data_IF_025318144521
#
_entry.id   IF_025318144521
#
_cell.length_a   1.000
_cell.length_b   1.000
_cell.length_c   1.000
_cell.angle_alpha   90.00
_cell.angle_beta   90.00
_cell.angle_gamma   90.00
#
_symmetry.space_group_name_H-M   'P 1'
#
loop_
_entity.id
_entity.type
_entity.pdbx_description
1 polymer ?
#
# COMPACT_ATOMS: atom_id res chain seq x y z
N UNK A 1 -9.95 -5.63 9.49
CA UNK A 1 -8.84 -6.75 9.77
C UNK A 1 -8.46 -6.30 11.58
N UNK A 2 -8.15 -7.17 12.32
CA UNK A 2 -7.61 -6.55 13.66
C UNK A 2 -6.44 -7.51 13.96
N UNK A 3 -5.51 -7.08 14.22
CA UNK A 3 -4.45 -7.82 15.40
C UNK A 3 -4.97 -8.51 16.51
N UNK A 4 -5.06 -9.82 17.10
CA UNK A 4 -5.60 -10.24 18.08
C UNK A 4 -4.67 -11.24 18.53
N UNK A 5 -4.63 -11.54 20.02
CA UNK A 5 -3.83 -13.06 20.62
C UNK A 5 -4.79 -14.10 20.11
N UNK A 6 -4.55 -14.98 19.68
CA UNK A 6 -5.34 -16.33 19.84
C UNK A 6 -4.71 -17.13 20.97
N UNK A 7 -5.70 -17.63 21.88
CA UNK A 7 -5.13 -18.80 23.01
C UNK A 7 -5.13 -19.91 22.52
N UNK A 8 -3.89 -20.42 22.73
CA UNK A 8 -3.41 -22.05 22.45
C UNK A 8 -4.11 -23.29 23.89
N UNK A 9 -4.88 -22.57 24.37
CA UNK A 9 -4.95 -23.53 25.50
C UNK A 9 -6.48 -23.34 26.61
N UNK A 10 -7.04 -23.31 27.37
CA UNK A 10 -7.98 -23.39 28.24
C UNK A 10 -7.40 -22.36 29.01
N UNK A 11 -6.45 -22.58 29.80
CA UNK A 11 -6.00 -21.39 30.99
C UNK A 11 -5.43 -20.06 29.98
N UNK A 12 -4.91 -19.69 29.16
CA UNK A 12 -5.19 -18.61 28.36
C UNK A 12 -6.01 -17.88 27.81
N UNK A 13 -7.14 -19.10 27.54
CA UNK A 13 -8.38 -18.41 26.77
C UNK A 13 -9.48 -17.62 28.16
N UNK A 14 -8.90 -18.29 29.68
CA UNK A 14 -9.41 -17.52 30.67
C UNK A 14 -9.09 -16.55 31.08
N UNK A 15 -7.50 -16.40 30.92
CA UNK A 15 -6.79 -15.33 30.98
C UNK A 15 -6.70 -14.06 30.63
N UNK A 16 -6.85 -14.35 28.86
CA UNK A 16 -7.83 -13.27 28.01
C UNK A 16 -9.00 -13.39 28.33
N UNK A 17 -9.77 -14.03 28.63
CA UNK A 17 -11.41 -13.29 29.05
C UNK A 17 -10.94 -12.47 30.07
N UNK A 18 -10.65 -12.73 31.59
CA UNK A 18 -10.25 -11.85 32.75
C UNK A 18 -9.53 -10.29 32.14
N UNK A 19 -9.01 -10.75 30.72
CA UNK A 19 -8.18 -9.47 30.70
C UNK A 19 -6.67 -9.40 31.27
N UNK A 20 -6.19 -10.27 31.57
CA UNK A 20 -5.01 -10.66 32.19
C UNK A 20 -3.43 -11.42 31.47
N UNK A 21 -2.84 -10.47 30.82
CA UNK A 21 -2.64 -9.43 30.44
C UNK A 21 -3.56 -8.60 29.48
N UNK A 22 -4.08 -7.41 29.87
CA UNK A 22 -4.55 -7.21 28.80
C UNK A 22 -4.31 -7.13 27.34
N UNK A 23 -5.09 -7.45 26.08
CA UNK A 23 -4.62 -7.60 25.00
C UNK A 23 -3.91 -7.45 24.30
N UNK A 24 -3.97 -5.84 24.28
CA UNK A 24 -3.40 -4.71 23.58
C UNK A 24 -1.66 -4.70 23.98
N UNK A 25 -1.10 -4.76 25.28
CA UNK A 25 0.41 -4.83 25.68
C UNK A 25 1.03 -5.88 24.71
N UNK A 26 0.08 -7.55 24.89
CA UNK A 26 0.07 -8.59 24.13
C UNK A 26 0.72 -8.44 22.88
N UNK A 27 -0.75 -7.78 22.44
CA UNK A 27 -0.68 -7.84 20.68
C UNK A 27 0.87 -7.18 20.39
N UNK A 28 1.20 -5.83 20.98
CA UNK A 28 2.15 -5.38 20.57
C UNK A 28 3.35 -5.51 20.75
N UNK A 29 3.53 -6.29 22.02
CA UNK A 29 5.35 -7.21 21.96
C UNK A 29 5.24 -8.33 21.12
N UNK A 30 4.30 -9.47 21.32
CA UNK A 30 4.35 -10.26 19.53
C UNK A 30 4.48 -9.72 18.37
N UNK A 31 4.19 -8.11 18.36
CA UNK A 31 3.78 -7.59 16.92
C UNK A 31 4.77 -7.47 16.62
N UNK A 32 5.89 -6.74 17.29
CA UNK A 32 7.48 -6.38 16.93
C UNK A 32 8.11 -7.81 16.77
N UNK A 33 7.85 -8.76 17.34
CA UNK A 33 8.77 -9.87 16.99
C UNK A 33 8.26 -10.88 15.94
N UNK A 34 6.79 -11.08 15.32
CA UNK A 34 6.42 -11.50 14.97
C UNK A 34 6.74 -10.87 12.87
N UNK A 35 6.61 -9.05 13.12
CA UNK A 35 7.09 -8.61 12.00
C UNK A 35 8.93 -9.07 11.51
N UNK A 36 9.72 -9.17 12.89
CA UNK A 36 11.12 -8.80 12.71
C UNK A 36 11.28 -10.47 12.09
N UNK A 37 10.91 -11.08 12.87
CA UNK A 37 10.92 -12.65 11.75
C UNK A 37 10.84 -12.70 10.62
N UNK A 38 9.75 -12.11 10.48
CA UNK A 38 9.29 -12.43 8.81
C UNK A 38 10.06 -11.54 7.83
N UNK A 39 10.44 -10.15 8.55
CA UNK A 39 11.55 -9.64 7.50
C UNK A 39 12.93 -10.02 7.77
N UNK A 40 13.36 -10.77 8.24
CA UNK A 40 14.99 -11.47 8.90
C UNK A 40 14.57 -11.87 7.35
N UNK A 41 13.65 -13.26 7.77
CA UNK A 41 13.42 -14.56 6.98
C UNK A 41 13.86 -14.15 5.33
N UNK A 42 13.12 -13.19 5.03
CA UNK A 42 12.46 -12.37 3.77
C UNK A 42 14.20 -12.04 3.34
N UNK A 43 14.68 -10.60 3.94
CA UNK A 43 16.16 -10.55 3.86
C UNK A 43 16.78 -11.25 3.44
N UNK A 44 17.30 -12.35 4.51
CA UNK A 44 18.02 -13.72 4.59
C UNK A 44 17.99 -14.56 3.52
N UNK A 45 16.78 -14.51 2.28
CA UNK A 45 16.55 -15.54 1.61
C UNK A 45 15.93 -16.98 2.01
N UNK A 46 15.94 -16.87 3.38
CA UNK A 46 14.97 -18.11 4.48
C UNK A 46 13.65 -18.37 3.25
N UNK A 47 13.10 -18.02 2.72
CA UNK A 47 11.49 -18.57 2.38
C UNK A 47 11.99 -18.91 0.53
N UNK A 48 13.16 -18.41 -0.21
CA UNK A 48 13.38 -18.61 -1.51
C UNK A 48 14.10 -19.81 -1.21
N UNK A 49 14.77 -19.98 -0.67
CA UNK A 49 16.16 -21.44 -0.15
C UNK A 49 14.97 -22.58 -0.19
N UNK A 50 13.72 -22.41 0.24
CA UNK A 50 12.05 -23.67 0.26
C UNK A 50 11.50 -23.51 -0.87
N UNK A 51 11.96 -22.75 -2.08
CA UNK A 51 11.40 -22.31 -2.96
C UNK A 51 11.11 -24.06 -4.05
N UNK A 52 12.51 -24.67 -4.46
CA UNK A 52 12.28 -25.64 -5.02
C UNK A 52 12.02 -27.25 -4.10
N UNK A 53 11.83 -26.75 -2.90
CA UNK A 53 11.23 -28.34 -1.68
C UNK A 53 11.67 -28.02 -0.54
N UNK A 54 11.29 -29.18 0.26
CA UNK A 54 11.62 -29.74 1.93
C UNK A 54 12.68 -29.12 1.94
N UNK A 55 13.58 -28.87 2.85
CA UNK A 55 15.06 -28.83 3.20
C UNK A 55 15.53 -28.83 5.01
N UNK A 56 16.57 -29.75 5.10
CA UNK A 56 17.08 -29.22 6.39
C UNK A 56 17.60 -28.02 7.05
N UNK A 57 17.54 -27.65 8.14
CA UNK A 57 18.00 -26.40 8.95
C UNK A 57 19.72 -26.01 8.07
N UNK A 58 20.61 -27.35 8.23
CA UNK A 58 22.00 -27.31 8.19
C UNK A 58 21.80 -27.28 6.00
N UNK A 59 21.32 -27.56 5.38
CA UNK A 59 21.26 -27.07 3.83
C UNK A 59 20.29 -25.60 3.61
N UNK A 60 19.42 -24.94 4.28
CA UNK A 60 19.63 -24.26 4.25
C UNK A 60 20.50 -22.80 5.26
N UNK A 61 20.75 -23.21 6.24
CA UNK A 61 21.85 -22.55 6.68
C UNK A 61 23.09 -22.25 5.75
N UNK A 62 23.58 -23.14 4.92
CA UNK A 62 24.41 -23.57 3.71
C UNK A 62 23.76 -22.59 2.81
N UNK A 63 22.69 -23.03 2.33
CA UNK A 63 22.18 -22.09 0.87
C UNK A 63 21.91 -20.64 1.19
N UNK A 64 22.09 -20.03 2.91
CA UNK A 64 21.59 -18.70 3.10
C UNK A 64 22.75 -18.19 3.68
N UNK A 65 23.99 -18.80 4.02
CA UNK A 65 25.05 -18.09 4.22
C UNK A 65 24.88 -17.56 5.70
N UNK A 66 24.37 -18.69 6.23
CA UNK A 66 23.91 -18.10 7.96
C UNK A 66 24.67 -18.73 8.91
N UNK A 67 24.57 -18.64 10.14
CA UNK A 67 24.97 -19.44 11.72
C UNK A 67 24.10 -20.48 11.56
N UNK A 68 24.50 -21.83 12.49
CA UNK A 68 23.44 -22.63 12.13
C UNK A 68 22.13 -22.90 13.08
N UNK A 69 22.85 -22.66 14.84
CA UNK A 69 21.98 -22.54 15.48
C UNK A 69 20.87 -21.41 15.36
N UNK A 70 21.22 -20.06 14.96
CA UNK A 70 20.31 -18.89 14.85
C UNK A 70 19.74 -19.03 13.49
N UNK A 71 19.79 -19.82 12.43
CA UNK A 71 18.70 -20.36 11.47
C UNK A 71 17.85 -21.06 11.98
N UNK A 72 18.63 -21.89 12.34
CA UNK A 72 17.28 -22.92 13.22
C UNK A 72 16.19 -22.47 14.76
N UNK A 73 16.71 -21.39 15.32
CA UNK A 73 15.73 -20.89 16.07
C UNK A 73 14.71 -19.98 15.28
N UNK A 74 14.85 -19.38 13.87
CA UNK A 74 14.98 -18.29 13.16
C UNK A 74 13.70 -19.18 11.97
N UNK A 75 14.09 -20.11 12.20
CA UNK A 75 12.87 -22.02 11.34
C UNK A 75 12.00 -21.97 12.48
N UNK A 76 12.07 -21.92 13.94
CA UNK A 76 11.59 -22.88 14.75
C UNK A 76 10.38 -21.58 15.00
N UNK A 77 10.83 -20.12 15.29
CA UNK A 77 9.77 -18.95 15.30
C UNK A 77 8.77 -19.04 13.93
N UNK A 78 8.98 -19.17 12.82
CA UNK A 78 7.84 -19.37 11.60
C UNK A 78 7.51 -20.52 11.62
N UNK A 79 7.80 -21.39 12.04
CA UNK A 79 7.00 -22.76 12.41
C UNK A 79 5.76 -22.27 13.12
N UNK A 80 6.08 -21.76 14.57
CA UNK A 80 5.15 -21.21 15.42
C UNK A 80 4.48 -20.29 14.91
N UNK A 81 4.81 -19.42 13.63
CA UNK A 81 3.85 -18.56 13.51
C UNK A 81 2.73 -19.32 12.14
N UNK A 82 3.20 -20.64 11.98
CA UNK A 82 2.69 -20.92 10.90
C UNK A 82 2.82 -20.78 9.00
N UNK A 83 4.18 -19.88 9.30
CA UNK A 83 4.81 -19.43 7.58
C UNK A 83 5.78 -21.16 7.03
N UNK A 84 5.97 -21.60 8.33
CA UNK A 84 6.82 -22.82 7.73
C UNK A 84 6.22 -24.27 8.42
N UNK A 85 6.25 -25.01 8.07
CA UNK A 85 5.86 -26.56 8.42
C UNK A 85 7.38 -28.04 8.80
N UNK A 86 7.29 -28.74 9.36
CA UNK A 86 8.07 -29.44 9.40
C UNK A 86 7.67 -30.42 9.31
N UNK A 87 8.21 -31.42 8.13
CA UNK A 87 8.34 -33.10 7.62
C UNK A 87 9.21 -33.50 8.01
N UNK A 88 9.39 -34.52 9.16
CA UNK A 88 10.15 -35.40 9.55
C UNK A 88 11.25 -34.23 9.59
N UNK A 89 12.56 -34.16 9.82
CA UNK A 89 13.79 -33.60 9.95
C UNK A 89 13.73 -32.30 9.02
N UNK A 90 13.09 -32.07 7.87
CA UNK A 90 12.94 -31.01 6.57
C UNK A 90 11.72 -29.86 7.22
N UNK A 91 12.42 -28.53 6.88
CA UNK A 91 11.45 -27.36 6.89
C UNK A 91 10.98 -26.90 5.46
N UNK A 92 9.60 -26.88 4.97
CA UNK A 92 8.49 -26.48 4.25
C UNK A 92 7.72 -25.60 4.40
N UNK A 93 8.02 -24.72 3.24
CA UNK A 93 6.25 -23.59 2.31
C UNK A 93 5.64 -24.52 2.46
N UNK A 94 4.20 -24.21 3.58
CA UNK A 94 2.64 -24.19 3.22
C UNK A 94 2.77 -23.69 1.58
N UNK A 95 1.47 -24.28 0.26
CA UNK A 95 1.50 -24.39 -0.65
C UNK A 95 0.76 -22.33 -1.07
N UNK A 96 0.10 -22.57 0.14
CA UNK A 96 -0.70 -20.40 0.03
C UNK A 96 0.65 -19.49 0.59
N UNK A 97 1.27 -20.26 1.56
CA UNK A 97 2.29 -19.17 1.42
C UNK A 97 3.12 -18.76 0.06
N UNK A 98 3.23 -19.99 -0.93
CA UNK A 98 4.31 -19.86 -1.51
C UNK A 98 4.11 -19.02 -2.46
N UNK A 99 2.59 -18.82 -2.95
CA UNK A 99 2.14 -17.63 -3.82
C UNK A 99 2.02 -16.33 -3.45
N UNK A 100 2.85 -16.28 -1.87
CA UNK A 100 2.51 -14.49 -1.29
C UNK A 100 3.99 -14.51 -0.98
N UNK A 101 4.59 -14.85 -0.48
CA UNK A 101 5.77 -14.83 0.16
C UNK A 101 7.04 -14.87 -1.32
N UNK A 102 7.11 -15.72 -1.87
CA UNK A 102 8.32 -16.28 -2.82
C UNK A 102 8.32 -14.82 -4.10
N UNK A 103 9.40 -14.49 -4.34
CA UNK A 103 9.17 -13.39 -5.28
C UNK A 103 8.73 -13.53 -6.71
N UNK A 104 8.88 -14.51 -7.03
CA UNK A 104 8.11 -15.15 -8.34
C UNK A 104 6.71 -15.14 -8.07
N UNK A 105 6.10 -15.47 -7.04
CA UNK A 105 4.53 -15.67 -6.32
C UNK A 105 3.65 -14.46 -6.92
N UNK A 106 2.42 -15.24 -7.60
CA UNK A 106 1.21 -14.75 -8.01
C UNK A 106 1.04 -13.37 -7.70
N UNK A 107 1.00 -13.33 -6.02
CA UNK A 107 0.83 -12.24 -5.17
C UNK A 107 1.71 -12.03 -4.30
N UNK A 108 3.13 -11.86 -4.64
CA UNK A 108 4.08 -11.75 -4.02
C UNK A 108 4.08 -10.21 -3.23
N UNK A 109 4.18 -10.11 -1.79
CA UNK A 109 4.24 -9.45 -0.83
C UNK A 109 5.96 -9.30 0.00
N UNK A 110 6.92 -9.74 -0.96
CA UNK A 110 7.84 -10.18 -0.61
C UNK A 110 8.88 -8.49 -0.33
N UNK A 111 8.49 -7.69 -1.46
CA UNK A 111 8.57 -6.29 -1.78
C UNK A 111 8.10 -5.73 -0.63
N UNK A 112 7.00 -5.48 0.03
CA UNK A 112 6.23 -4.96 1.11
C UNK A 112 6.99 -5.23 2.24
N UNK A 113 7.12 -6.38 2.36
CA UNK A 113 8.22 -6.54 3.76
C UNK A 113 9.45 -6.31 3.45
N UNK A 114 10.24 -6.06 2.59
CA UNK A 114 11.47 -5.35 2.30
C UNK A 114 11.05 -3.95 2.78
N UNK A 115 10.10 -3.52 2.33
CA UNK A 115 9.89 -1.67 2.73
C UNK A 115 9.56 -1.89 3.75
N UNK A 116 9.50 -2.79 4.87
CA UNK A 116 9.32 -2.63 6.54
C UNK A 116 10.35 -2.19 7.12
N UNK A 117 11.42 -2.30 6.24
CA UNK A 117 12.56 -2.12 7.14
C UNK A 117 13.07 -0.50 6.57
N UNK A 118 12.09 0.00 5.59
CA UNK A 118 12.00 1.59 5.94
C UNK A 118 11.16 2.08 6.92
N UNK A 119 9.90 1.53 6.79
CA UNK A 119 8.79 1.91 7.53
C UNK A 119 9.23 1.89 9.10
N UNK A 120 10.18 1.14 9.57
CA UNK A 120 10.84 0.64 10.94
C UNK A 120 11.77 1.96 11.46
N UNK A 121 12.01 2.47 10.05
CA UNK A 121 13.02 3.82 11.02
C UNK A 121 11.72 5.08 10.48
N UNK A 122 10.51 5.27 9.96
CA UNK A 122 10.26 6.39 9.73
C UNK A 122 8.98 6.16 11.60
N UNK A 123 8.96 4.99 11.97
CA UNK A 123 8.03 5.07 13.31
C UNK A 123 9.11 5.30 14.39
N UNK A 124 10.37 5.18 14.51
CA UNK A 124 11.04 5.98 15.17
C UNK A 124 11.15 7.47 14.94
N UNK A 125 10.33 8.26 14.57
CA UNK A 125 10.13 9.12 14.79
C UNK A 125 8.60 9.44 15.17
N UNK A 126 7.98 8.61 15.69
CA UNK A 126 6.71 9.03 15.90
C UNK A 126 6.17 9.17 17.34
N UNK A 127 7.68 9.40 18.66
CA UNK A 127 7.43 9.98 19.60
C UNK A 127 7.71 11.62 19.12
N UNK A 128 8.32 12.12 18.58
CA UNK A 128 8.80 13.40 18.13
C UNK A 128 7.16 14.08 17.04
N UNK A 129 6.94 13.06 16.83
CA UNK A 129 5.44 13.63 15.61
C UNK A 129 4.36 13.94 16.58
N UNK A 130 4.15 13.47 17.83
CA UNK A 130 3.03 13.05 19.30
C UNK A 130 3.32 14.73 19.65
N UNK A 131 4.33 14.88 20.13
CA UNK A 131 5.11 15.88 20.98
C UNK A 131 4.62 17.13 19.82
N UNK A 132 5.04 17.33 18.38
CA UNK A 132 5.37 18.65 18.04
C UNK A 132 4.26 18.19 16.68
N UNK A 133 3.72 17.51 16.12
CA UNK A 133 2.68 17.74 14.80
C UNK A 133 3.52 17.98 13.92
N UNK A 134 5.29 17.81 13.69
CA UNK A 134 6.39 17.85 12.53
C UNK A 134 6.20 16.70 12.35
N UNK A 135 5.48 16.09 11.12
CA UNK A 135 5.82 15.25 10.07
C UNK A 135 7.58 14.91 9.89
N UNK A 136 7.85 13.57 9.50
CA UNK A 136 8.62 13.14 8.72
C UNK A 136 8.85 13.34 7.08
N UNK A 137 9.01 14.12 6.45
CA UNK A 137 9.03 14.58 4.77
C UNK A 137 9.46 13.68 4.21
N UNK A 138 8.93 12.01 4.51
CA UNK A 138 9.39 10.91 3.64
C UNK A 138 10.42 11.13 1.93
N UNK A 139 9.22 11.81 1.91
CA UNK A 139 10.25 11.95 0.47
C UNK A 139 11.01 12.86 -0.04
N UNK A 140 11.63 13.60 1.14
CA UNK A 140 12.59 14.57 1.10
C UNK A 140 13.92 13.49 1.79
N UNK A 141 14.08 12.58 2.37
CA UNK A 141 14.76 12.04 3.16
C UNK A 141 15.24 10.79 2.39
N UNK A 142 14.51 9.99 1.53
CA UNK A 142 15.30 8.87 1.08
C UNK A 142 16.08 9.27 -0.09
N UNK A 143 16.93 8.34 0.14
CA UNK A 143 18.17 8.10 -0.75
C UNK A 143 17.90 7.09 -1.66
N UNK A 144 18.58 7.01 -3.22
CA UNK A 144 18.33 6.01 -4.34
C UNK A 144 18.17 4.98 -3.95
N UNK A 145 18.13 4.45 -2.98
CA UNK A 145 18.54 3.18 -2.74
C UNK A 145 17.14 2.77 -2.05
N UNK A 146 16.64 3.42 -0.86
CA UNK A 146 15.11 3.95 -0.56
C UNK A 146 14.27 3.71 -1.92
N UNK A 147 14.22 4.84 -2.77
CA UNK A 147 13.49 4.65 -3.28
C UNK A 147 13.32 3.49 -3.96
N UNK A 148 14.56 2.82 -4.46
CA UNK A 148 14.07 1.54 -5.47
C UNK A 148 13.04 0.73 -4.21
N UNK A 149 13.44 0.52 -2.99
CA UNK A 149 13.15 -0.41 -2.24
C UNK A 149 11.62 0.32 -1.68
N UNK A 150 11.28 1.43 -1.89
CA UNK A 150 10.06 2.04 -1.75
C UNK A 150 9.21 1.28 -2.51
N UNK A 151 9.52 1.32 -4.36
CA UNK A 151 8.96 2.08 -5.12
C UNK A 151 8.59 0.34 -5.78
N UNK A 152 9.16 -0.95 -5.50
CA UNK A 152 9.05 -2.16 -5.29
C UNK A 152 8.02 -2.44 -4.07
N UNK A 153 8.28 -1.95 -2.88
CA UNK A 153 7.46 -2.30 -1.86
C UNK A 153 5.81 -1.82 -2.31
N UNK A 154 5.80 -0.55 -2.83
CA UNK A 154 4.16 0.07 -3.20
C UNK A 154 4.05 -0.58 -4.68
N UNK A 155 4.32 -1.39 -5.40
CA UNK A 155 4.40 -2.12 -6.64
C UNK A 155 3.81 -3.77 -5.89
N UNK A 156 4.46 -4.36 -4.80
CA UNK A 156 3.85 -5.31 -4.59
C UNK A 156 2.83 -5.32 -3.63
N UNK A 157 1.81 -6.48 -4.29
CA UNK A 157 0.83 -7.00 -4.24
C UNK A 157 -0.33 -6.10 -4.93
N UNK A 158 -0.21 -4.84 -5.76
CA UNK A 158 -1.41 -3.99 -6.31
C UNK A 158 -2.19 -4.62 -7.28
N UNK A 159 -1.80 -5.52 -7.69
CA UNK A 159 -2.21 -6.47 -8.66
C UNK A 159 -3.94 -6.88 -8.71
N UNK A 160 -4.44 -6.57 -6.90
CA UNK A 160 -5.93 -6.94 -6.67
C UNK A 160 -6.33 -6.26 -6.58
N UNK A 161 -5.97 -4.98 -5.62
CA UNK A 161 -6.43 -3.39 -5.78
C UNK A 161 -6.91 -2.75 -6.91
N UNK A 162 -5.52 -3.00 -7.82
CA UNK A 162 -5.88 -1.98 -9.16
C UNK A 162 -6.53 -2.91 -9.78
N UNK A 163 -6.80 -4.13 -10.34
CA UNK A 163 -7.84 -4.55 -11.04
C UNK A 163 -9.30 -4.49 -10.29
N UNK A 164 -9.12 -4.48 -8.88
CA UNK A 164 -10.58 -3.93 -8.39
C UNK A 164 -11.09 -2.96 -8.55
N UNK A 165 -10.06 -1.86 -8.84
CA UNK A 165 -10.32 -0.55 -8.91
C UNK A 165 -10.96 -0.31 -10.64
N UNK A 166 -9.90 -1.12 -11.49
CA UNK A 166 -10.50 -0.84 -13.24
C UNK A 166 -11.80 -1.39 -13.30
N UNK A 167 -11.77 -2.46 -12.55
CA UNK A 167 -13.46 -3.23 -12.98
C UNK A 167 -14.80 -2.41 -11.94
N UNK A 168 -14.57 -1.24 -10.84
CA UNK A 168 -14.98 -1.00 -10.00
C UNK A 168 -15.52 0.72 -10.51
N UNK A 169 -14.77 1.39 -11.05
CA UNK A 169 -14.58 2.76 -11.67
C UNK A 169 -15.81 2.65 -12.62
N UNK A 170 -16.46 3.57 -12.59
CA UNK A 170 -17.65 4.03 -13.81
C UNK A 170 -17.19 5.04 -15.06
N UNK A 171 -16.06 4.51 -15.86
CA UNK A 171 -15.10 5.12 -16.85
C UNK A 171 -15.82 4.56 -17.88
N UNK A 172 -16.35 5.72 -18.68
CA UNK A 172 -16.98 5.34 -20.52
C UNK A 172 -16.16 4.48 -21.46
N UNK A 173 -16.81 3.50 -22.18
CA UNK A 173 -15.93 2.97 -22.78
C UNK A 173 -15.47 3.70 -23.86
N UNK A 174 -15.94 4.94 -23.93
CA UNK A 174 -15.62 5.61 -25.05
C UNK A 174 -14.36 6.63 -24.37
N UNK A 175 -13.66 6.28 -23.03
CA UNK A 175 -12.59 7.28 -22.75
C UNK A 175 -11.65 6.67 -22.91
N UNK A 176 -10.34 8.10 -23.62
CA UNK A 176 -9.48 8.00 -24.17
C UNK A 176 -8.49 8.41 -23.37
N UNK A 177 -8.35 9.53 -22.91
CA UNK A 177 -7.75 10.28 -21.75
C UNK A 177 -7.52 10.28 -20.49
N UNK A 178 -6.51 9.45 -20.03
CA UNK A 178 -6.17 9.38 -18.42
C UNK A 178 -4.89 10.50 -17.88
N UNK A 179 -5.16 11.18 -17.05
CA UNK A 179 -3.90 11.91 -16.41
C UNK A 179 -4.01 10.63 -14.69
N UNK A 180 -2.75 10.27 -14.30
CA UNK A 180 -2.38 10.00 -13.35
C UNK A 180 -1.78 10.53 -12.28
N UNK A 181 -2.37 11.07 -11.44
CA UNK A 181 -1.49 12.14 -10.70
C UNK A 181 -0.73 11.62 -9.44
N UNK A 182 0.68 11.22 -9.16
CA UNK A 182 1.68 10.62 -8.08
C UNK A 182 1.34 9.23 -8.78
N UNK A 183 1.00 8.36 -9.33
CA UNK A 183 0.99 7.39 -10.05
C UNK A 183 2.34 6.58 -9.12
N UNK A 184 3.45 6.55 -8.97
CA UNK A 184 4.23 5.89 -8.46
C UNK A 184 4.85 4.50 -9.42
N UNK A 185 4.79 3.43 -9.35
CA UNK A 185 5.00 2.29 -10.29
C UNK A 185 4.19 1.75 -11.48
N UNK A 186 2.97 2.97 -11.83
CA UNK A 186 2.22 3.14 -12.80
C UNK A 186 1.00 1.98 -13.05
N UNK A 187 1.00 0.72 -12.11
CA UNK A 187 0.17 -0.43 -12.03
C UNK A 187 -0.93 0.00 -12.44
N UNK A 188 -1.42 0.87 -11.56
CA UNK A 188 -3.34 1.46 -11.84
C UNK A 188 -3.99 1.95 -13.31
N UNK A 189 -2.48 2.62 -13.64
CA UNK A 189 -2.81 2.85 -14.89
C UNK A 189 -2.94 1.55 -16.12
N UNK A 190 -2.01 0.87 -15.96
CA UNK A 190 -1.51 -0.66 -16.31
C UNK A 190 -3.37 -1.36 -16.17
N UNK A 191 -3.54 -1.31 -15.44
CA UNK A 191 -4.74 -2.20 -15.20
C UNK A 191 -5.79 -1.17 -15.47
N UNK A 192 -6.13 -0.29 -15.65
CA UNK A 192 -7.01 0.70 -16.08
C UNK A 192 -7.02 0.86 -17.62
N UNK A 193 -5.96 0.89 -18.14
CA UNK A 193 -6.09 0.55 -20.08
C UNK A 193 -5.92 -0.53 -20.24
N UNK A 194 -5.48 -1.90 -20.02
CA UNK A 194 -5.95 -2.91 -20.03
C UNK A 194 -7.29 -3.44 -20.13
N UNK A 195 -8.01 -2.56 -19.51
CA UNK A 195 -9.49 -2.86 -19.36
C UNK A 195 -10.58 -1.95 -20.56
N UNK A 196 -9.62 -1.13 -20.37
CA UNK A 196 -9.75 -0.15 -21.63
C UNK A 196 -9.35 0.49 -22.81
N UNK A 197 -9.89 -0.60 -23.69
CA UNK A 197 -8.08 -0.47 -24.92
C UNK A 197 -8.36 0.05 -25.43
N UNK A 198 -8.68 1.95 -25.22
CA UNK A 198 -9.02 2.88 -26.19
C UNK A 198 -7.98 4.29 -25.12
N UNK A 199 -8.39 3.23 -24.02
CA UNK A 199 -7.22 4.53 -23.00
C UNK A 199 -5.66 4.58 -22.84
N UNK A 200 -5.57 5.62 -22.55
CA UNK A 200 -4.09 6.24 -22.58
C UNK A 200 -4.08 7.19 -21.57
N UNK A 201 -2.97 6.77 -20.81
CA UNK A 201 -2.76 7.41 -19.48
C UNK A 201 -1.16 8.06 -19.43
N UNK A 202 -1.30 9.04 -19.30
CA UNK A 202 0.27 9.96 -18.49
C UNK A 202 -0.04 10.12 -16.99
N UNK A 203 1.09 9.84 -16.59
CA UNK A 203 1.22 9.23 -15.34
C UNK A 203 2.13 10.91 -14.96
N UNK A 204 1.71 11.66 -14.24
CA UNK A 204 2.28 12.82 -13.72
C UNK A 204 3.00 12.51 -12.32
N UNK A 205 4.48 12.78 -12.41
CA UNK A 205 5.05 11.93 -11.02
C UNK A 205 6.72 12.88 -11.12
N UNK A 206 6.67 12.80 -9.83
CA UNK A 206 8.02 13.44 -9.34
C UNK A 206 9.36 12.87 -10.26
N UNK A 207 10.38 13.70 -10.43
CA UNK A 207 11.81 13.22 -11.56
C UNK A 207 11.98 12.19 -10.47
N UNK A 208 12.43 12.09 -9.33
CA UNK A 208 12.83 11.07 -8.67
C UNK A 208 11.97 9.69 -8.36
N UNK A 209 10.98 9.96 -8.41
CA UNK A 209 9.98 8.86 -8.08
C UNK A 209 10.10 7.88 -9.56
N UNK A 210 10.08 8.56 -10.91
CA UNK A 210 10.12 8.22 -12.25
C UNK A 210 11.20 7.38 -12.37
N UNK A 211 12.38 7.70 -11.52
CA UNK A 211 13.57 7.34 -12.53
C UNK A 211 13.74 5.61 -11.59
N UNK A 212 12.90 5.45 -10.28
CA UNK A 212 13.22 3.77 -10.18
C UNK A 212 11.51 3.22 -10.26
N UNK A 213 10.66 3.79 -10.73
CA UNK A 213 9.43 3.71 -11.42
C UNK A 213 9.28 3.06 -12.38
N UNK A 214 9.95 3.85 -13.15
CA UNK A 214 10.00 3.50 -14.89
C UNK A 214 10.85 2.00 -15.30
N UNK A 215 11.71 1.07 -14.40
CA UNK A 215 11.67 -0.25 -14.89
C UNK A 215 10.67 -1.06 -14.55
N UNK A 216 9.75 -0.70 -13.68
CA UNK A 216 8.57 -1.34 -13.02
C UNK A 216 7.81 -1.24 -13.84
N UNK A 217 7.12 -0.24 -14.66
CA UNK A 217 6.37 0.51 -15.53
C UNK A 217 7.27 -0.54 -16.87
N UNK A 218 8.19 -0.56 -17.34
CA UNK A 218 8.53 -1.32 -18.74
C UNK A 218 8.23 -2.65 -18.88
N UNK A 219 8.22 -3.25 -17.68
CA UNK A 219 7.80 -4.84 -17.72
C UNK A 219 6.46 -5.14 -17.68
N UNK A 220 5.69 -4.16 -17.59
CA UNK A 220 4.06 -4.06 -17.85
C UNK A 220 3.49 -3.93 -19.68
N UNK A 221 4.95 -3.76 -20.52
CA UNK A 221 5.24 -3.68 -21.71
C UNK A 221 3.62 -2.90 -22.56
N UNK A 222 3.26 -1.95 -22.06
CA UNK A 222 2.18 -1.09 -21.78
C UNK A 222 2.73 0.01 -23.20
N UNK A 223 4.10 0.58 -23.50
CA UNK A 223 3.88 0.99 -24.65
C UNK A 223 3.67 2.36 -24.81
N UNK A 224 3.78 3.27 -25.65
CA UNK A 224 2.98 4.91 -25.54
C UNK A 224 1.77 4.48 -24.75
N UNK A 225 0.87 3.54 -24.60
CA UNK A 225 -0.53 3.95 -23.80
C UNK A 225 -0.54 4.63 -22.43
N UNK A 226 0.72 4.28 -22.10
CA UNK A 226 0.91 4.33 -20.35
C UNK A 226 2.45 5.24 -20.35
N UNK A 227 2.85 6.11 -20.27
CA UNK A 227 3.94 6.82 -20.48
C UNK A 227 3.89 8.04 -18.67
N UNK A 228 5.17 8.53 -18.53
CA UNK A 228 5.54 9.19 -17.44
C UNK A 228 6.02 10.38 -18.09
N UNK A 229 5.54 11.32 -17.41
CA UNK A 229 5.65 13.26 -17.78
C UNK A 229 6.35 13.36 -16.02
N UNK A 230 7.26 14.31 -16.18
CA UNK A 230 7.76 14.69 -14.70
C UNK A 230 6.98 15.99 -14.21
N UNK A 231 6.64 15.86 -13.03
CA UNK A 231 5.86 17.22 -12.52
C UNK A 231 5.39 16.99 -11.00
N UNK A 232 5.41 18.05 -10.34
CA UNK A 232 4.81 18.32 -9.14
C UNK A 232 3.13 18.56 -9.20
N UNK A 233 2.53 17.56 -8.61
CA UNK A 233 0.79 18.00 -8.76
C UNK A 233 0.56 18.91 -8.36
N UNK A 234 1.14 20.11 -7.54
CA UNK A 234 0.54 20.91 -7.14
C UNK A 234 0.93 22.52 -7.80
N UNK A 235 1.88 21.96 -8.73
CA UNK A 235 2.43 23.43 -10.13
C UNK A 235 2.45 23.12 -11.15
N UNK A 236 2.53 21.69 -11.49
CA UNK A 236 2.28 21.49 -12.81
C UNK A 236 0.38 21.98 -13.71
N UNK A 237 1.18 22.19 -15.12
CA UNK A 237 -0.10 22.39 -15.79
C UNK A 237 -1.02 21.03 -15.95
N UNK A 238 -1.73 21.13 -15.48
CA UNK A 238 -2.83 20.14 -15.52
C UNK A 238 -3.52 19.76 -16.87
N UNK A 239 -3.90 21.03 -17.95
CA UNK A 239 -4.43 21.29 -18.89
C UNK A 239 -5.91 21.61 -19.01
N UNK A 240 -6.72 21.62 -19.71
CA UNK A 240 -8.39 22.34 -19.87
C UNK A 240 -9.06 20.88 -20.61
N UNK A 241 -9.90 20.95 -19.94
CA UNK A 241 -10.96 19.67 -20.68
C UNK A 241 -9.94 18.55 -21.81
N UNK A 242 -8.96 18.08 -21.22
CA UNK A 242 -8.08 17.20 -21.89
C UNK A 242 -8.21 15.56 -21.56
N UNK A 243 -8.78 15.42 -20.32
CA UNK A 243 -9.39 14.06 -19.74
C UNK A 243 -10.71 13.59 -19.21
N UNK A 244 -10.79 12.65 -19.74
CA UNK A 244 -11.56 11.28 -19.25
C UNK A 244 -11.92 11.10 -18.14
N UNK A 245 -10.75 10.83 -17.69
CA UNK A 245 -10.04 10.46 -16.04
C UNK A 245 -9.27 11.55 -15.50
N UNK A 246 -8.82 12.02 -14.23
CA UNK A 246 -8.47 12.18 -13.26
C UNK A 246 -7.53 10.81 -12.25
N UNK A 247 -7.27 10.35 -12.06
CA UNK A 247 -7.08 9.17 -11.33
C UNK A 247 -5.61 9.89 -10.17
N UNK A 248 -6.04 9.72 -8.91
CA UNK A 248 -5.02 9.34 -7.59
C UNK A 248 -5.27 8.05 -6.61
N UNK A 249 -4.16 8.02 -6.39
CA UNK A 249 -4.26 6.90 -5.49
C UNK A 249 -2.97 7.10 -4.10
N UNK A 250 -3.17 7.39 -2.77
CA UNK A 250 -2.73 7.30 -2.17
C UNK A 250 -1.82 8.91 -2.27
N UNK A 251 -2.20 9.76 -2.42
CA UNK A 251 -1.85 11.23 -2.57
C UNK A 251 -2.79 12.34 -1.82
N UNK A 252 -3.87 11.93 -1.52
CA UNK A 252 -4.83 12.81 -1.05
C UNK A 252 -4.23 13.31 0.21
N UNK A 253 -3.53 12.24 1.22
CA UNK A 253 -3.27 12.46 2.03
C UNK A 253 -1.67 12.94 2.71
N UNK A 254 -1.25 13.29 2.07
CA UNK A 254 -0.16 14.06 1.87
C UNK A 254 -0.54 15.89 1.49
N UNK A 255 -0.97 16.11 1.53
CA UNK A 255 -1.99 17.69 1.51
C UNK A 255 -2.70 17.72 2.38
N UNK A 256 -2.78 19.16 2.87
CA UNK A 256 -3.95 19.59 3.89
C UNK A 256 -5.23 19.92 3.29
N UNK A 257 -6.09 20.27 4.01
CA UNK A 257 -8.05 20.35 3.36
C UNK A 257 -7.43 21.61 2.23
N UNK A 258 -6.65 22.74 2.29
CA UNK A 258 -6.93 24.06 1.91
C UNK A 258 -6.27 23.33 0.24
N UNK A 259 -4.97 22.68 0.46
CA UNK A 259 -4.24 21.84 -0.87
C UNK A 259 -5.13 21.48 -1.72
N UNK A 260 -5.65 19.70 -0.56
CA UNK A 260 -6.53 19.70 -1.66
C UNK A 260 -7.74 20.07 -2.13
N UNK A 261 -8.23 20.83 -1.74
CA UNK A 261 -9.54 22.30 -2.40
C UNK A 261 -8.90 22.57 -3.44
N UNK A 262 -7.89 23.37 -3.60
CA UNK A 262 -7.38 23.96 -4.90
C UNK A 262 -7.16 23.17 -5.70
N UNK A 263 -6.53 22.11 -5.26
CA UNK A 263 -6.12 20.67 -6.51
C UNK A 263 -7.02 20.25 -7.12
N UNK A 264 -8.45 19.76 -6.65
CA UNK A 264 -9.46 19.71 -7.02
C UNK A 264 -10.38 20.43 -8.05
N UNK A 265 -10.09 21.66 -7.96
CA UNK A 265 -10.29 22.81 -8.41
C UNK A 265 -9.61 22.49 -10.41
N UNK A 266 -7.98 22.48 -10.01
CA UNK A 266 -7.65 22.43 -11.28
C UNK A 266 -7.53 21.34 -11.96
N UNK A 267 -8.12 20.13 -11.05
CA UNK A 267 -8.21 18.59 -11.56
C UNK A 267 -9.58 18.90 -12.36
N UNK A 268 -11.02 19.45 -12.18
CA UNK A 268 -12.30 20.05 -12.36
C UNK A 268 -11.85 20.56 -13.85
N UNK A 269 -10.71 21.30 -13.65
CA UNK A 269 -10.87 21.73 -15.36
C UNK A 269 -10.16 21.59 -15.93
N UNK A 270 -9.42 20.56 -15.67
CA UNK A 270 -8.69 19.29 -16.89
C UNK A 270 -9.81 18.34 -16.96
N UNK A 271 -10.78 18.14 -16.60
CA UNK A 271 -11.76 17.09 -16.81
C UNK A 271 -12.52 17.75 -18.09
N UNK A 272 -12.55 16.55 -19.66
CA UNK A 272 -13.72 16.91 -20.01
C UNK A 272 -15.29 16.96 -19.26
N UNK A 273 -16.11 17.59 -20.25
CA UNK A 273 -17.61 17.48 -19.72
C UNK A 273 -17.63 15.68 -19.41
N UNK A 274 -18.77 15.57 -18.17
CA UNK A 274 -18.99 14.04 -17.89
C UNK A 274 -17.64 13.31 -17.36
N UNK A 275 -16.55 13.93 -17.81
CA UNK A 275 -15.39 13.57 -16.91
C UNK A 275 -15.29 13.03 -15.87
N UNK A 276 -14.56 12.02 -15.39
CA UNK A 276 -14.57 11.76 -14.08
C UNK A 276 -13.33 11.99 -13.02
N UNK A 277 -13.39 12.08 -11.92
CA UNK A 277 -11.64 12.71 -10.87
C UNK A 277 -11.95 10.96 -10.07
N UNK A 278 -11.27 10.05 -9.49
CA UNK A 278 -11.31 9.39 -8.64
C UNK A 278 -9.71 8.80 -7.90
N UNK A 279 -10.86 9.23 -6.56
CA UNK A 279 -8.97 8.89 -5.40
C UNK A 279 -9.21 7.55 -4.70
N UNK A 280 -8.51 6.66 -4.71
CA UNK A 280 -8.21 5.97 -3.98
C UNK A 280 -7.24 5.60 -2.64
N UNK A 281 -8.03 5.54 -1.53
CA UNK A 281 -7.50 6.48 -0.42
C UNK A 281 -7.79 5.05 0.78
N UNK A 282 -6.96 4.71 1.78
CA UNK A 282 -7.74 4.52 3.01
C UNK A 282 -8.78 5.59 3.61
N UNK A 283 -9.84 5.13 4.48
CA UNK A 283 -10.85 6.53 5.03
C UNK A 283 -10.85 6.32 6.33
N UNK A 284 -10.82 7.52 6.48
CA UNK A 284 -10.54 8.00 7.71
C UNK A 284 -12.13 8.03 8.78
N UNK A 285 -12.21 7.03 9.92
CA UNK A 285 -13.10 6.91 10.41
C UNK A 285 -13.80 7.63 11.86
N UNK A 286 -14.50 8.64 11.56
CA UNK A 286 -14.67 10.23 12.17
C UNK A 286 -15.49 9.61 13.68
N UNK A 287 -16.64 8.65 13.85
CA UNK A 287 -17.01 8.36 14.50
C UNK A 287 -16.08 7.56 15.92
N UNK A 288 -16.15 8.89 17.23
CA UNK A 288 -15.69 8.35 18.03
C UNK A 288 -16.39 7.00 18.58
N UNK A 289 -15.64 5.53 18.54
CA UNK A 289 -16.29 4.65 19.17
C UNK A 289 -16.49 4.08 18.01
N UNK A 290 -16.08 4.05 16.99
CA UNK A 290 -16.60 3.18 15.52
C UNK A 290 -14.88 3.63 15.04
N UNK A 291 -14.22 4.00 15.86
CA UNK A 291 -12.75 3.50 15.34
C UNK A 291 -12.17 2.16 15.32
N UNK A 292 -11.73 1.82 13.87
CA UNK A 292 -11.06 0.50 14.05
C UNK A 292 -9.53 0.42 13.91
N UNK A 293 -8.71 -0.77 14.73
CA UNK A 293 -7.38 -0.79 14.83
C UNK A 293 -6.94 -0.51 13.89
N UNK A 294 -7.05 -0.92 12.58
CA UNK A 294 -6.16 -0.85 11.61
C UNK A 294 -6.42 0.25 10.90
N UNK A 295 -7.74 1.45 11.08
CA UNK A 295 -7.87 2.73 10.48
C UNK A 295 -7.42 3.45 11.19
N UNK A 296 -7.34 3.64 12.69
CA UNK A 296 -6.52 4.23 13.81
C UNK A 296 -5.09 4.05 13.60
N UNK A 297 -4.75 2.84 13.23
CA UNK A 297 -2.85 3.11 13.01
C UNK A 297 -2.29 3.99 11.74
N UNK A 298 -3.45 2.84 10.52
CA UNK A 298 -2.77 3.70 8.92
C UNK A 298 -3.56 5.57 9.42
N UNK A 299 -3.99 5.71 10.09
CA UNK A 299 -4.44 7.18 10.30
C UNK A 299 -3.08 8.30 10.87
N UNK A 300 -2.62 7.22 11.78
CA UNK A 300 -1.25 7.89 12.59
C UNK A 300 -0.43 7.44 11.34
N UNK A 301 0.12 6.41 11.08
CA UNK A 301 1.18 6.33 10.15
C UNK A 301 1.28 7.19 8.72
N UNK A 302 0.19 7.59 8.18
CA UNK A 302 -0.21 8.68 7.42
C UNK A 302 0.32 10.39 8.02
N UNK A 303 -0.13 10.40 8.96
CA UNK A 303 -0.02 11.68 9.61
C UNK A 303 1.71 11.76 9.90
N UNK A 304 2.34 10.19 10.53
CA UNK A 304 3.72 10.50 10.34
C UNK A 304 4.91 11.08 9.99
N UNK A 305 4.35 10.61 8.33
CA UNK A 305 5.19 11.13 7.26
C UNK A 305 4.47 11.73 6.58
N UNK A 306 3.36 12.27 5.97
CA UNK A 306 2.36 13.19 5.47
C UNK A 306 1.91 14.84 6.69
N UNK A 307 2.04 15.67 5.75
CA UNK A 307 0.89 16.61 6.53
C UNK A 307 -0.64 16.70 7.22
N UNK A 308 -1.33 15.60 6.90
CA UNK A 308 -2.53 15.53 7.08
C UNK A 308 -2.98 14.70 7.59
N UNK A 309 -2.60 12.92 7.32
CA UNK A 309 -3.03 11.61 7.73
C UNK A 309 -4.36 11.35 6.74
N UNK A 310 -5.10 10.63 7.19
CA UNK A 310 -6.69 9.79 6.25
C UNK A 310 -7.71 11.23 6.36
N UNK A 311 -8.33 11.01 5.34
CA UNK A 311 -9.81 12.09 5.51
C UNK A 311 -10.91 11.24 5.19
N UNK A 312 -11.59 11.53 5.45
CA UNK A 312 -13.36 10.89 5.63
C UNK A 312 -13.54 10.90 4.16
N UNK A 313 -15.08 10.28 3.88
CA UNK A 313 -15.48 10.37 2.39
C UNK A 313 -16.36 11.57 2.79
N UNK A 314 -17.22 11.99 3.70
CA UNK A 314 -17.18 13.41 4.02
C UNK A 314 -16.72 14.69 2.95
N UNK A 315 -15.24 14.70 3.81
CA UNK A 315 -14.34 16.00 3.64
C UNK A 315 -14.23 15.63 2.29
N UNK A 316 -13.58 14.29 1.65
CA UNK A 316 -13.65 14.19 -0.23
C UNK A 316 -14.79 14.63 -0.67
N UNK A 317 -16.03 14.05 -0.72
CA UNK A 317 -17.53 14.51 -1.19
C UNK A 317 -17.18 16.21 -1.16
N UNK A 318 -17.20 16.95 -0.15
CA UNK A 318 -17.28 18.36 -0.24
C UNK A 318 -16.11 18.77 -1.11
N UNK A 319 -14.91 17.98 -1.10
CA UNK A 319 -13.76 18.76 -2.16
C UNK A 319 -14.45 19.21 -3.60
N UNK A 320 -15.63 17.30 -3.37
CA UNK A 320 -15.43 17.30 -4.90
C UNK A 320 -16.98 18.67 -5.24
N UNK A 321 -17.75 18.58 -4.69
CA UNK A 321 -18.80 19.89 -4.63
C UNK A 321 -18.05 21.18 -4.86
N UNK A 322 -17.58 21.39 -4.22
CA UNK A 322 -16.44 23.14 -4.13
C UNK A 322 -15.69 23.05 -5.35
N UNK A 323 -15.46 22.11 -6.01
CA UNK A 323 -14.39 21.76 -7.33
C UNK A 323 -15.75 21.94 -8.40
N UNK A 324 -17.12 21.84 -8.05
CA UNK A 324 -18.29 21.65 -9.27
C UNK A 324 -18.41 20.24 -10.06
N UNK A 325 -17.49 19.16 -8.75
CA UNK A 325 -18.17 17.69 -9.29
C UNK A 325 -19.65 17.26 -8.70
N UNK A 326 -19.67 16.44 -8.93
CA UNK A 326 -20.99 15.84 -8.55
C UNK A 326 -20.18 14.23 -7.54
N UNK A 327 -20.27 14.09 -6.45
CA UNK A 327 -19.78 13.02 -5.56
C UNK A 327 -20.97 12.03 -6.02
N UNK A 328 -20.63 10.98 -6.00
CA UNK A 328 -20.78 9.56 -6.16
C UNK A 328 -21.00 8.93 -5.02
N UNK A 329 -21.91 7.52 -5.34
CA UNK A 329 -21.37 6.70 -4.08
C UNK A 329 -20.14 6.21 -3.31
N UNK A 330 -19.64 6.55 -2.55
CA UNK A 330 -18.14 5.89 -2.52
C UNK A 330 -18.28 4.46 -2.85
N UNK A 331 -17.41 3.36 -3.05
CA UNK A 331 -17.36 1.76 -2.94
C UNK A 331 -16.04 1.36 -2.35
N UNK A 332 -16.36 0.70 -1.51
CA UNK A 332 -15.63 0.08 -0.35
C UNK A 332 -15.24 -1.10 -0.86
N UNK A 333 -13.67 -1.19 -0.52
CA UNK A 333 -13.39 -2.88 -0.77
C UNK A 333 -13.69 -3.39 0.58
N UNK A 334 -13.91 -4.47 -0.12
CA UNK A 334 -14.45 -5.53 1.12
C UNK A 334 -13.60 -6.38 2.05
N UNK A 335 -12.52 -6.40 1.95
CA UNK A 335 -11.05 -6.57 2.51
C UNK A 335 -9.84 -5.52 2.03
N UNK A 336 -9.04 -5.37 3.78
CA UNK A 336 -7.91 -4.60 3.64
C UNK A 336 -7.90 -3.92 4.47
N UNK A 337 -6.94 -2.44 4.79
CA UNK A 337 -6.97 -1.37 5.57
C UNK A 337 -8.41 0.03 5.13
N UNK A 338 -9.20 -0.72 4.84
CA UNK A 338 -10.56 0.15 4.83
C UNK A 338 -10.55 1.26 3.61
N UNK A 339 -9.65 0.97 2.59
CA UNK A 339 -9.32 0.98 1.01
C UNK A 339 -10.94 1.70 0.54
N UNK A 340 -11.08 2.82 -0.52
CA UNK A 340 -11.60 3.13 -0.79
C UNK A 340 -11.69 3.67 -1.93
N UNK A 341 -12.53 3.82 -2.66
CA UNK A 341 -12.83 4.69 -4.18
C UNK A 341 -13.90 5.33 -4.14
N UNK A 342 -13.15 6.63 -3.93
CA UNK A 342 -13.79 7.89 -4.53
C UNK A 342 -13.91 8.33 -5.84
N UNK A 343 -15.06 9.01 -6.55
CA UNK A 343 -15.61 9.60 -7.40
C UNK A 343 -16.45 10.70 -7.48
N UNK A 344 -15.82 11.72 -8.30
CA UNK A 344 -16.70 12.94 -8.43
C UNK A 344 -17.09 13.16 -10.14
N UNK A 345 -17.73 13.16 -10.25
CA UNK A 345 -18.30 13.63 -11.78
C UNK A 345 -18.33 15.14 -12.83
N UNK A 346 -17.83 15.47 -13.60
CA UNK A 346 -17.99 16.89 -14.07
C UNK A 346 -19.57 16.72 -14.96
N UNK A 347 -20.03 17.89 -14.28
CA UNK A 347 -21.36 17.52 -15.18
C UNK A 347 -20.99 17.92 -16.96
N UNK A 348 -22.09 17.44 -17.46
CA UNK A 348 -22.02 17.93 -19.21
C UNK A 348 -21.88 18.89 -19.85
#
# INVERSE_FOLDING_TARGET
MKLGVVPENLPERLALWLGIPPPGIVESWLGIMASRVVMAATKLNIFESLAAGPLTAAEITTKCATHSRATEQLLNALVGMGCLYVKGEQYALPRKMRAWILADGKYSLRGQILLRYLEWHWWEHCEEYVRTGQPLRLHETLTNEDWDVYQRGMRAGIEFPANWVARKLPLPKTARAMLDIGGGHGFFSVALCRRHPQLHSTILELPQAIRHAAPLLEKERMGDRVRYVEGNALTADLGVSEYDLVFMAAVVHHFDEATNRQLMKRISRSLCPGGIVAIWEPLRQDRKGSIRQLGGLMNLFFGLFSEAGTWSAAEIAEWFRHAGLEPCKPRRMWFGPDLTLHVGRKPA
#
